data_IF_282137707920
#
_entry.id   IF_282137707920
#
_cell.length_a   1.000
_cell.length_b   1.000
_cell.length_c   1.000
_cell.angle_alpha   90.00
_cell.angle_beta   90.00
_cell.angle_gamma   90.00
#
_symmetry.space_group_name_H-M   'P 1'
#
loop_
_entity.id
_entity.type
_entity.pdbx_description
1 polymer ?
#
# COMPACT_ATOMS: atom_id res chain seq x y z
N UNK A 1 -18.87 15.53 53.47
CA UNK A 1 -18.01 15.48 52.51
C UNK A 1 -17.94 14.15 51.64
N UNK A 2 -17.05 14.04 50.88
CA UNK A 2 -17.11 13.33 49.61
C UNK A 2 -16.98 12.00 49.20
N UNK A 3 -17.44 11.13 49.18
CA UNK A 3 -17.32 9.88 48.25
C UNK A 3 -16.79 9.89 47.46
N UNK A 4 -15.91 9.44 47.20
CA UNK A 4 -14.85 9.51 45.92
C UNK A 4 -15.09 7.93 45.12
N UNK A 5 -15.51 8.40 44.33
CA UNK A 5 -15.97 7.27 42.91
C UNK A 5 -15.10 6.38 42.69
N UNK A 6 -15.47 5.17 42.32
CA UNK A 6 -15.07 4.18 42.23
C UNK A 6 -14.55 3.99 40.76
N UNK A 7 -13.78 3.27 40.65
CA UNK A 7 -13.20 2.79 38.98
C UNK A 7 -13.54 2.70 37.94
N UNK A 8 -13.06 3.76 37.06
CA UNK A 8 -12.86 3.93 35.70
C UNK A 8 -12.18 4.34 34.66
N UNK A 9 -11.23 3.25 34.53
CA UNK A 9 -9.95 3.38 34.46
C UNK A 9 -9.14 1.78 33.71
N UNK A 10 -9.90 1.37 32.55
CA UNK A 10 -9.36 -0.45 32.22
C UNK A 10 -9.69 -0.39 31.04
N UNK A 11 -10.53 0.01 29.72
CA UNK A 11 -10.88 -0.28 28.86
C UNK A 11 -10.09 0.32 27.52
N UNK A 12 -9.68 2.02 27.75
CA UNK A 12 -9.61 2.98 26.94
C UNK A 12 -8.16 2.18 25.94
N UNK A 13 -7.22 1.81 26.52
CA UNK A 13 -5.76 0.99 25.86
C UNK A 13 -5.72 -0.21 25.11
N UNK A 14 -6.98 -1.23 25.00
CA UNK A 14 -6.57 -2.14 24.06
C UNK A 14 -7.39 -1.93 22.80
N UNK A 15 -8.17 -0.89 22.61
CA UNK A 15 -8.88 -0.30 21.48
C UNK A 15 -8.06 0.77 20.60
N UNK A 16 -7.08 1.49 21.02
CA UNK A 16 -6.19 2.28 20.27
C UNK A 16 -5.39 1.24 20.11
N UNK A 17 -4.78 0.15 20.87
CA UNK A 17 -3.57 -0.72 20.49
C UNK A 17 -4.46 -1.51 18.87
N UNK A 18 -5.50 -2.38 19.13
CA UNK A 18 -5.94 -2.63 17.65
C UNK A 18 -6.30 -1.84 16.46
N UNK A 19 -6.44 -0.86 16.77
CA UNK A 19 -6.39 0.50 15.72
C UNK A 19 -5.32 0.83 14.73
N UNK A 20 -4.02 0.78 16.00
CA UNK A 20 -2.59 0.92 15.55
C UNK A 20 -2.32 -0.46 14.38
N UNK A 21 -2.62 -1.61 14.50
CA UNK A 21 -1.64 -2.61 14.29
C UNK A 21 -2.65 -3.03 12.49
N UNK A 22 -4.10 -2.00 12.44
CA UNK A 22 -4.33 -2.24 11.11
C UNK A 22 -3.57 -1.48 9.88
N UNK A 23 -2.95 -0.65 10.26
CA UNK A 23 -2.08 0.48 10.10
C UNK A 23 -0.96 0.15 9.29
N UNK A 24 -0.80 -1.43 10.01
CA UNK A 24 0.89 -1.98 9.15
C UNK A 24 0.36 -2.46 8.04
N UNK A 25 1.43 -1.30 7.20
CA UNK A 25 1.18 -1.41 5.52
C UNK A 25 1.16 -2.22 4.75
N UNK A 26 0.39 -2.61 3.66
CA UNK A 26 0.14 -3.32 2.75
C UNK A 26 1.66 -3.08 1.84
N UNK A 27 2.68 -3.57 2.31
CA UNK A 27 3.74 -3.82 1.61
C UNK A 27 3.43 -4.87 0.50
N UNK A 28 2.67 -4.12 -0.70
CA UNK A 28 2.55 -5.17 -2.01
C UNK A 28 4.19 -5.74 -2.54
N UNK A 29 4.01 -6.80 -2.74
CA UNK A 29 5.36 -7.48 -3.55
C UNK A 29 6.03 -6.81 -4.44
N UNK A 30 7.28 -6.06 -4.33
CA UNK A 30 7.99 -4.96 -5.75
C UNK A 30 8.78 -6.21 -6.22
N UNK A 31 8.30 -6.58 -7.30
CA UNK A 31 8.59 -7.09 -8.41
C UNK A 31 10.56 -6.40 -9.02
N UNK A 32 11.64 -7.24 -8.03
CA UNK A 32 12.86 -5.93 -8.94
C UNK A 32 12.63 -5.76 -10.36
N UNK A 33 12.35 -4.72 -10.84
CA UNK A 33 12.76 -4.19 -12.03
C UNK A 33 14.16 -4.71 -12.88
N UNK A 34 14.23 -5.31 -14.07
CA UNK A 34 15.28 -5.03 -14.88
C UNK A 34 16.08 -4.31 -14.84
N UNK A 35 17.55 -4.32 -14.76
CA UNK A 35 18.44 -3.06 -15.07
C UNK A 35 18.63 -1.88 -15.94
N UNK A 36 18.43 -0.61 -15.75
CA UNK A 36 18.07 0.14 -16.65
C UNK A 36 16.75 0.40 -16.76
N UNK A 37 15.09 0.04 -15.99
CA UNK A 37 14.47 0.56 -15.75
C UNK A 37 13.91 0.92 -14.77
N UNK A 38 13.17 1.57 -14.86
CA UNK A 38 12.73 2.85 -13.71
C UNK A 38 11.28 2.65 -13.72
N UNK A 39 10.47 2.34 -12.87
CA UNK A 39 8.88 2.39 -12.85
C UNK A 39 8.65 3.94 -12.77
N UNK A 40 7.60 4.28 -13.80
CA UNK A 40 7.57 5.69 -12.99
C UNK A 40 5.91 5.88 -12.26
N UNK A 41 5.15 6.72 -13.04
CA UNK A 41 3.37 7.31 -12.62
C UNK A 41 2.75 5.76 -12.89
N UNK A 42 2.09 5.10 -12.26
CA UNK A 42 0.78 4.46 -12.26
C UNK A 42 -0.96 4.78 -11.99
N UNK A 43 -1.44 5.08 -12.84
CA UNK A 43 -3.11 5.71 -12.97
C UNK A 43 -3.85 4.77 -13.39
N UNK A 44 -4.65 4.29 -12.94
CA UNK A 44 -5.69 3.81 -13.57
C UNK A 44 -5.57 2.99 -14.23
N UNK A 45 -4.51 1.68 -13.54
CA UNK A 45 -3.77 0.32 -14.08
C UNK A 45 -2.84 0.87 -15.43
N UNK A 46 -2.62 2.26 -15.79
CA UNK A 46 -1.35 2.21 -16.93
C UNK A 46 0.15 2.45 -16.11
N UNK A 47 0.84 2.04 -16.44
CA UNK A 47 2.07 2.58 -16.04
C UNK A 47 3.04 2.80 -16.48
N UNK A 48 3.73 4.29 -16.41
CA UNK A 48 4.77 4.30 -17.43
C UNK A 48 6.31 3.59 -16.44
N UNK A 49 6.91 3.52 -17.86
CA UNK A 49 8.63 2.84 -17.36
C UNK A 49 9.51 3.82 -18.37
N UNK A 50 10.61 4.42 -17.62
CA UNK A 50 11.67 5.16 -18.72
C UNK A 50 12.78 4.24 -18.27
N UNK A 51 13.28 3.77 -19.66
CA UNK A 51 14.62 2.91 -19.95
C UNK A 51 15.84 4.13 -20.07
N UNK A 52 16.86 3.16 -19.80
CA UNK A 52 17.93 3.88 -19.41
C UNK A 52 18.55 4.71 -21.58
N UNK A 53 18.00 4.39 -22.19
CA UNK A 53 18.62 4.60 -23.49
C UNK A 53 17.30 5.41 -23.68
N UNK A 54 16.59 6.23 -23.13
CA UNK A 54 15.67 8.01 -22.60
C UNK A 54 14.52 7.36 -24.06
N UNK A 55 13.88 5.98 -23.83
CA UNK A 55 12.71 5.62 -24.48
C UNK A 55 11.86 6.08 -23.06
N UNK A 56 10.32 5.63 -23.30
CA UNK A 56 9.34 5.88 -22.60
C UNK A 56 8.42 4.64 -22.89
N UNK A 57 7.92 3.83 -21.96
CA UNK A 57 6.78 2.93 -22.30
C UNK A 57 6.08 3.06 -21.32
N UNK A 58 4.62 2.96 -21.96
CA UNK A 58 3.41 2.99 -20.95
C UNK A 58 2.62 1.56 -21.49
N UNK A 59 2.59 0.97 -20.26
CA UNK A 59 2.03 -0.54 -20.16
C UNK A 59 0.65 0.05 -19.92
N UNK A 60 -0.53 -0.31 -20.73
CA UNK A 60 -1.91 -0.41 -20.96
C UNK A 60 -2.81 -1.83 -20.67
N UNK A 61 -2.81 -1.93 -19.71
CA UNK A 61 -3.59 -3.52 -19.16
C UNK A 61 -4.61 -4.13 -19.87
N UNK A 62 -4.82 -4.91 -20.87
CA UNK A 62 -6.13 -5.15 -22.01
C UNK A 62 -6.85 -6.29 -20.78
N UNK A 63 -8.11 -5.40 -20.39
CA UNK A 63 -8.73 -6.74 -19.12
C UNK A 63 -9.66 -7.14 -19.80
N UNK A 64 -9.90 -7.67 -21.35
CA UNK A 64 -10.40 -8.52 -22.23
C UNK A 64 -9.58 -9.60 -22.38
N UNK A 65 -8.13 -9.57 -22.27
CA UNK A 65 -7.50 -10.92 -22.67
C UNK A 65 -7.05 -11.51 -21.43
N UNK A 66 -7.59 -12.64 -20.98
CA UNK A 66 -6.70 -13.72 -20.16
C UNK A 66 -5.65 -13.78 -20.39
N UNK A 67 -4.48 -13.16 -19.59
CA UNK A 67 -3.37 -13.56 -19.87
C UNK A 67 -3.12 -15.14 -19.21
N UNK A 68 -3.03 -16.35 -20.05
CA UNK A 68 -2.82 -17.84 -19.56
C UNK A 68 -1.39 -17.70 -19.56
N UNK A 69 -0.89 -18.44 -18.27
CA UNK A 69 0.57 -18.54 -17.91
C UNK A 69 0.66 -19.64 -18.83
#
# INVERSE_FOLDING_TARGET
MRTRVFFRTGILPTVVFSFVSSLAAQTAPSVPLPAGITKGASVEGITEYDLSNGLRVLLFPDPTKTTTT
#
